data_IF_428218564823
#
_entry.id   IF_428218564823
#
_cell.length_a   1.000
_cell.length_b   1.000
_cell.length_c   1.000
_cell.angle_alpha   90.00
_cell.angle_beta   90.00
_cell.angle_gamma   90.00
#
_symmetry.space_group_name_H-M   'P 1'
#
loop_
_entity.id
_entity.type
_entity.pdbx_description
1 polymer ?
#
# COMPACT_ATOMS: atom_id res chain seq x y z
N UNK A 1 18.40 -5.64 -18.77
CA UNK A 1 17.15 -5.22 -18.44
C UNK A 1 16.70 -4.02 -17.75
N UNK A 2 16.32 -2.81 -18.16
CA UNK A 2 16.00 -1.86 -17.40
C UNK A 2 14.46 -2.27 -16.91
N UNK A 3 13.88 -2.58 -15.76
CA UNK A 3 12.29 -2.25 -15.26
C UNK A 3 12.17 -0.88 -15.22
N UNK A 4 10.96 -1.20 -16.05
CA UNK A 4 9.94 0.39 -16.18
C UNK A 4 9.86 1.08 -14.95
N UNK A 5 10.26 2.19 -15.17
CA UNK A 5 10.50 3.30 -13.78
C UNK A 5 9.11 4.24 -14.05
N UNK A 6 8.72 4.66 -12.67
CA UNK A 6 7.27 5.05 -12.84
C UNK A 6 7.82 5.99 -12.28
N UNK A 7 7.55 7.37 -12.25
CA UNK A 7 7.48 8.61 -11.60
C UNK A 7 6.60 9.55 -11.47
N UNK A 8 6.21 9.83 -10.05
CA UNK A 8 4.67 10.84 -9.64
C UNK A 8 4.68 11.72 -8.96
N UNK A 9 4.62 12.83 -8.89
CA UNK A 9 4.27 13.56 -7.70
C UNK A 9 3.28 13.39 -6.62
N UNK A 10 3.55 12.95 -4.89
CA UNK A 10 3.38 12.19 -4.26
C UNK A 10 3.30 13.17 -3.25
N UNK A 11 2.02 13.34 -2.24
CA UNK A 11 2.44 14.10 -0.42
C UNK A 11 2.65 13.32 -0.10
N UNK A 12 3.30 13.35 1.29
CA UNK A 12 3.69 12.63 2.21
C UNK A 12 2.99 12.17 3.52
N UNK A 13 2.43 11.10 3.55
CA UNK A 13 1.37 10.39 4.75
C UNK A 13 1.06 11.53 5.90
N UNK A 14 2.38 12.06 6.62
CA UNK A 14 2.59 12.74 7.59
C UNK A 14 3.67 13.92 7.31
N UNK A 15 2.86 14.52 8.19
CA UNK A 15 4.29 15.86 8.36
C UNK A 15 3.44 16.82 6.99
N UNK A 16 4.53 18.11 6.31
CA UNK A 16 3.99 18.83 5.64
C UNK A 16 3.39 18.79 4.01
N UNK A 17 2.26 19.53 3.48
CA UNK A 17 1.80 18.87 2.36
C UNK A 17 2.37 19.33 1.32
N UNK A 18 3.50 19.27 1.47
CA UNK A 18 4.28 19.76 0.29
C UNK A 18 5.06 18.39 -0.73
N UNK A 19 4.57 18.45 -2.17
CA UNK A 19 4.69 17.28 -2.84
C UNK A 19 6.15 17.07 -3.27
N UNK A 20 6.13 16.17 -3.09
CA UNK A 20 7.70 15.82 -4.11
C UNK A 20 7.31 14.57 -4.63
N UNK A 21 8.72 14.30 -6.05
CA UNK A 21 8.73 12.97 -6.92
C UNK A 21 8.92 11.96 -6.34
N UNK A 22 8.05 10.97 -6.12
CA UNK A 22 8.31 9.11 -6.08
C UNK A 22 8.48 8.40 -6.95
N UNK A 23 9.50 8.12 -7.57
CA UNK A 23 10.09 6.93 -8.63
C UNK A 23 9.85 5.64 -8.04
N UNK A 24 9.37 4.89 -8.60
CA UNK A 24 9.33 3.23 -8.17
C UNK A 24 9.55 2.33 -9.53
N UNK A 25 9.69 1.06 -9.55
CA UNK A 25 9.86 -0.11 -10.50
C UNK A 25 9.08 -1.56 -9.64
N UNK A 26 9.59 -1.89 -10.89
CA UNK A 26 8.91 -3.96 -10.16
C UNK A 26 7.68 -3.85 -9.74
N UNK A 27 6.69 -3.21 -10.31
CA UNK A 27 5.05 -3.19 -9.70
C UNK A 27 4.61 -4.56 -10.05
N UNK A 28 4.17 -5.29 -9.21
CA UNK A 28 3.06 -6.03 -9.44
C UNK A 28 1.83 -6.45 -7.94
N UNK A 29 0.96 -7.08 -9.07
CA UNK A 29 -0.24 -7.30 -8.28
C UNK A 29 -0.01 -8.19 -7.41
N UNK A 30 -0.59 -8.10 -6.33
CA UNK A 30 -0.27 -8.79 -4.85
C UNK A 30 -1.71 -9.24 -3.70
N UNK A 31 -3.03 -8.38 -4.12
CA UNK A 31 -4.37 -8.27 -3.93
C UNK A 31 -4.95 -7.39 -4.65
N UNK A 32 -5.99 -8.18 -4.99
CA UNK A 32 -7.65 -7.96 -5.32
C UNK A 32 -8.85 -7.95 -4.70
N UNK A 33 -9.67 -6.94 -4.19
CA UNK A 33 -10.82 -6.31 -3.40
C UNK A 33 -11.75 -5.83 -3.78
N UNK A 34 -12.85 -5.56 -3.39
CA UNK A 34 -14.05 -4.83 -3.94
C UNK A 34 -13.61 -3.60 -4.20
N UNK A 35 -12.78 -3.17 -3.09
CA UNK A 35 -12.26 -1.59 -3.06
C UNK A 35 -11.15 -0.95 -4.13
N UNK A 36 -10.89 -1.60 -4.55
CA UNK A 36 -9.59 -1.73 -5.69
C UNK A 36 -8.00 -2.96 -5.63
N UNK A 37 -6.97 -2.29 -6.31
CA UNK A 37 -6.00 -3.24 -6.69
C UNK A 37 -4.64 -2.44 -5.80
N UNK A 38 -4.50 -3.96 -4.82
CA UNK A 38 -3.09 -3.52 -4.20
C UNK A 38 -1.53 -4.20 -5.37
N UNK A 39 -0.57 -3.24 -5.26
CA UNK A 39 0.43 -3.77 -5.66
C UNK A 39 1.86 -3.25 -4.90
N UNK A 40 2.79 -4.67 -5.27
CA UNK A 40 3.90 -4.62 -4.60
C UNK A 40 4.93 -3.45 -5.73
N UNK A 41 5.64 -2.56 -5.22
CA UNK A 41 6.74 -2.09 -5.94
C UNK A 41 7.60 -1.82 -5.12
N UNK A 42 9.01 -1.10 -5.80
CA UNK A 42 10.37 -0.62 -5.36
C UNK A 42 10.69 0.63 -5.67
N UNK A 43 11.08 1.07 -4.36
CA UNK A 43 11.44 2.64 -4.51
C UNK A 43 12.81 2.75 -4.94
N UNK A 44 13.19 3.53 -5.74
CA UNK A 44 13.89 3.98 -6.64
C UNK A 44 15.35 4.23 -5.71
N UNK A 45 14.69 5.17 -5.35
CA UNK A 45 15.87 6.20 -4.13
C UNK A 45 16.62 5.00 -2.77
N UNK A 46 15.55 4.74 -2.56
CA UNK A 46 15.94 3.87 -1.15
C UNK A 46 16.00 1.92 -1.68
N UNK A 47 15.34 1.26 -2.68
CA UNK A 47 15.36 0.17 -2.29
C UNK A 47 14.57 -0.77 -1.93
N UNK A 48 13.52 0.52 -0.71
CA UNK A 48 12.46 -0.29 0.10
C UNK A 48 11.36 -0.71 -0.44
N UNK A 49 10.69 -1.83 -0.26
CA UNK A 49 9.67 -1.98 -0.82
C UNK A 49 8.26 -1.15 0.01
N UNK A 50 6.97 -1.24 -1.00
CA UNK A 50 6.17 -0.83 -0.74
C UNK A 50 4.86 -1.52 -1.21
N UNK A 51 3.91 -1.65 -0.57
CA UNK A 51 2.75 -1.99 -0.92
C UNK A 51 1.63 -0.46 -1.79
N UNK A 52 1.30 0.06 -2.70
CA UNK A 52 0.31 0.93 -3.59
C UNK A 52 -1.04 0.01 -3.91
N UNK A 53 -1.86 1.04 -2.72
CA UNK A 53 -3.47 0.21 -2.70
C UNK A 53 -4.05 1.41 -3.93
N UNK A 54 -4.35 0.97 -4.91
CA UNK A 54 -5.29 1.78 -5.92
C UNK A 54 -6.59 1.78 -5.57
N UNK A 55 -7.00 2.84 -5.29
CA UNK A 55 -9.17 2.87 -4.63
C UNK A 55 -9.49 3.90 -5.89
N UNK A 56 -10.37 3.70 -6.58
CA UNK A 56 -11.54 4.40 -7.64
C UNK A 56 -11.74 5.65 -6.51
N UNK A 57 -11.69 6.93 -6.82
CA UNK A 57 -12.31 7.82 -5.57
C UNK A 57 -13.47 8.48 -6.38
N UNK A 58 -14.80 7.76 -5.35
CA UNK A 58 -16.24 8.81 -5.76
C UNK A 58 -15.93 10.51 -5.56
N UNK A 59 -16.01 10.97 -6.47
CA UNK A 59 -16.17 12.48 -6.75
C UNK A 59 -16.79 13.08 -5.68
N UNK A 60 -18.09 12.56 -4.92
CA UNK A 60 -18.90 13.08 -4.19
C UNK A 60 -18.31 12.73 -2.69
N UNK A 61 -17.81 11.97 -1.96
CA UNK A 61 -17.23 11.50 -1.20
C UNK A 61 -15.32 11.66 -0.63
N UNK A 62 -15.10 12.67 0.31
CA UNK A 62 -13.80 12.78 0.57
C UNK A 62 -13.65 11.22 0.95
N UNK A 63 -12.37 10.64 0.57
CA UNK A 63 -12.02 9.10 1.05
C UNK A 63 -11.59 9.26 2.46
N UNK A 64 -12.33 8.57 3.47
CA UNK A 64 -11.78 8.51 4.85
C UNK A 64 -10.66 7.58 5.19
N UNK A 65 -10.45 6.65 4.75
CA UNK A 65 -9.67 5.84 4.69
C UNK A 65 -7.78 6.42 4.56
N UNK A 66 -7.86 7.23 3.92
CA UNK A 66 -6.50 8.50 3.54
C UNK A 66 -6.59 9.82 5.02
N UNK A 67 -7.43 10.11 5.50
CA UNK A 67 -8.04 10.84 6.11
C UNK A 67 -7.50 10.18 7.24
N UNK A 68 -7.74 9.01 8.04
CA UNK A 68 -7.55 8.14 9.04
C UNK A 68 -6.50 7.74 8.99
N UNK A 69 -5.42 7.34 7.58
CA UNK A 69 -4.25 7.14 7.83
C UNK A 69 -3.54 8.44 8.13
N UNK A 70 -3.55 9.18 7.68
CA UNK A 70 -2.94 10.68 7.72
C UNK A 70 -2.31 10.88 9.55
N UNK A 71 -3.44 10.36 10.35
CA UNK A 71 -3.32 10.49 11.71
C UNK A 71 -3.21 9.63 12.34
N UNK A 72 -2.34 8.61 11.73
CA UNK A 72 -1.90 7.57 12.16
C UNK A 72 -0.45 7.19 12.34
N UNK A 73 0.34 7.39 13.51
CA UNK A 73 1.72 6.93 13.42
C UNK A 73 2.13 6.40 14.92
N UNK A 74 2.05 4.75 14.51
CA UNK A 74 2.80 3.37 15.24
C UNK A 74 3.06 2.25 15.10
N UNK A 75 4.32 1.65 15.50
CA UNK A 75 4.69 0.47 15.17
C UNK A 75 4.33 -1.16 14.75
N UNK A 76 2.60 -0.85 15.08
CA UNK A 76 2.48 -2.17 15.15
C UNK A 76 0.60 -1.66 14.02
N UNK A 77 0.92 -0.41 13.24
CA UNK A 77 -0.27 0.06 11.91
C UNK A 77 0.51 0.26 10.92
N UNK A 78 0.42 0.01 9.71
CA UNK A 78 1.06 0.06 8.54
C UNK A 78 1.35 1.62 8.45
N UNK A 79 2.71 2.17 8.23
CA UNK A 79 2.67 3.48 7.67
C UNK A 79 2.36 4.23 6.28
N UNK A 80 1.35 5.29 6.07
CA UNK A 80 1.27 5.48 4.90
C UNK A 80 2.38 6.58 4.55
N UNK A 81 3.60 6.55 3.59
CA UNK A 81 4.83 6.86 3.12
C UNK A 81 4.09 7.81 2.44
N UNK A 82 3.58 7.43 1.29
CA UNK A 82 3.04 9.06 0.50
C UNK A 82 1.21 8.41 0.08
N UNK A 83 1.07 9.46 -0.59
CA UNK A 83 -0.21 9.40 -1.67
C UNK A 83 -0.23 10.10 -2.62
N UNK A 84 -0.95 10.07 -4.07
CA UNK A 84 -0.99 10.69 -4.92
C UNK A 84 -2.38 9.88 -5.86
N UNK A 85 -3.40 11.06 -6.70
CA UNK A 85 -3.44 10.45 -7.35
C UNK A 85 -3.30 10.30 -9.06
N UNK A 86 -4.04 9.72 -9.62
CA UNK A 86 -3.74 9.16 -10.80
C UNK A 86 -5.65 8.84 -11.96
N UNK A 87 -5.06 9.52 -13.19
CA UNK A 87 -6.27 8.83 -13.83
C UNK A 87 -6.49 7.75 -14.12
N UNK A 88 -7.71 7.45 -14.15
CA UNK A 88 -7.88 6.01 -15.27
C UNK A 88 -8.19 5.73 -16.59
N UNK A 89 -8.51 5.02 -16.84
CA UNK A 89 -8.55 4.56 -18.49
C UNK A 89 -10.15 5.57 -19.47
N UNK A 90 -11.07 5.02 -18.37
CA UNK A 90 -12.14 6.19 -18.34
C UNK A 90 -11.91 7.71 -18.57
N UNK A 91 -13.06 8.60 -19.01
CA UNK A 91 -13.28 9.83 -18.93
C UNK A 91 -14.09 9.69 -17.83
N UNK A 92 -13.00 11.00 -16.68
CA UNK A 92 -13.30 11.47 -15.69
C UNK A 92 -13.16 10.28 -14.66
N UNK A 93 -12.45 9.24 -14.64
CA UNK A 93 -11.91 8.02 -13.24
C UNK A 93 -10.51 9.02 -12.72
N UNK A 94 -11.25 9.08 -11.36
CA UNK A 94 -9.80 9.54 -10.89
C UNK A 94 -9.48 8.46 -9.52
N UNK A 95 -8.04 8.04 -9.41
CA UNK A 95 -7.92 6.83 -8.69
C UNK A 95 -6.68 7.30 -7.45
N UNK A 96 -7.38 7.54 -6.42
CA UNK A 96 -6.42 7.45 -4.97
C UNK A 96 -5.23 6.30 -4.86
N UNK A 97 -4.03 6.39 -4.90
CA UNK A 97 -2.83 5.63 -4.68
C UNK A 97 -2.41 6.08 -3.46
N UNK A 98 -2.43 5.02 -2.19
CA UNK A 98 -2.25 4.49 -1.02
C UNK A 98 -1.08 3.90 -1.52
N UNK A 99 0.56 4.57 -0.99
CA UNK A 99 1.79 4.25 -0.98
C UNK A 99 2.46 3.68 0.82
N UNK A 100 2.23 2.22 0.84
CA UNK A 100 1.83 2.06 2.35
C UNK A 100 3.38 1.22 2.19
N UNK A 101 3.64 1.04 3.99
CA UNK A 101 5.13 -0.11 4.18
C UNK A 101 4.43 -1.03 2.99
N UNK A 102 5.70 -2.29 2.75
CA UNK A 102 5.21 -3.73 2.49
C UNK A 102 5.79 -4.63 3.37
N UNK A 103 4.90 -5.37 4.23
CA UNK A 103 4.69 -6.70 5.45
C UNK A 103 4.56 -7.64 4.06
N UNK A 104 5.15 -8.46 4.50
CA UNK A 104 5.51 -9.99 3.27
C UNK A 104 4.12 -10.86 3.52
N UNK A 105 3.87 -10.84 4.91
CA UNK A 105 3.19 -12.17 5.49
C UNK A 105 2.05 -11.82 6.20
N UNK A 106 0.63 -12.07 6.14
CA UNK A 106 -0.31 -12.23 7.13
C UNK A 106 -0.69 -13.01 7.91
N UNK A 107 -1.29 -12.85 9.05
CA UNK A 107 -1.47 -13.71 9.96
C UNK A 107 -2.78 -14.90 9.38
N UNK A 108 -3.36 -14.73 8.45
CA UNK A 108 -4.09 -15.83 7.81
C UNK A 108 -3.69 -16.90 6.87
N UNK A 109 -2.22 -16.09 5.75
CA UNK A 109 -1.66 -17.12 5.42
C UNK A 109 -0.45 -17.61 6.34
N UNK A 110 0.15 -17.90 7.59
CA UNK A 110 0.62 -18.27 8.55
C UNK A 110 -0.14 -19.16 9.01
N UNK A 111 -1.30 -18.66 9.36
CA UNK A 111 -2.39 -19.75 10.37
C UNK A 111 -3.00 -20.41 9.09
N UNK A 112 -3.38 -20.47 8.17
CA UNK A 112 -3.42 -21.58 6.74
C UNK A 112 -2.61 -22.15 7.07
N UNK A 113 -1.29 -22.08 7.08
CA UNK A 113 0.18 -23.01 6.97
C UNK A 113 0.12 -23.74 7.93
N UNK A 114 0.04 -23.94 8.95
CA UNK A 114 0.03 -24.33 9.73
C UNK A 114 -1.38 -25.67 10.15
N UNK A 115 -2.61 -25.06 9.74
CA UNK A 115 -3.20 -25.82 9.64
C UNK A 115 -3.46 -27.25 8.58
N UNK A 116 -2.55 -26.54 7.38
CA UNK A 116 -2.84 -27.68 6.50
C UNK A 116 -1.59 -28.54 6.67
N UNK A 117 -0.39 -28.47 7.37
CA UNK A 117 0.32 -29.33 7.97
C UNK A 117 -0.37 -29.70 9.30
N UNK A 118 -1.87 -29.67 9.49
CA UNK A 118 -2.06 -30.50 11.06
C UNK A 118 -1.26 -30.02 12.03
N UNK A 119 -0.31 -28.71 11.97
CA UNK A 119 0.15 -27.96 13.20
C UNK A 119 -0.56 -27.40 13.97
N UNK A 120 -0.31 -26.60 14.84
CA UNK A 120 -0.81 -25.85 16.03
C UNK A 120 0.26 -24.54 15.50
N UNK A 121 -0.37 -22.87 15.48
CA UNK A 121 0.74 -22.24 15.78
C UNK A 121 1.53 -22.48 16.72
N UNK A 122 3.02 -22.09 16.83
CA UNK A 122 3.57 -22.14 18.04
C UNK A 122 3.21 -20.94 18.95
N UNK A 123 3.31 -21.18 20.21
CA UNK A 123 2.84 -19.89 20.96
C UNK A 123 3.90 -18.84 21.41
N UNK A 124 5.29 -19.08 21.18
CA UNK A 124 6.10 -17.85 20.73
C UNK A 124 6.04 -17.36 19.81
N UNK A 125 5.09 -17.40 18.91
CA UNK A 125 4.64 -16.30 17.49
C UNK A 125 3.28 -15.47 18.37
N UNK A 126 2.40 -15.79 19.16
CA UNK A 126 1.23 -15.38 19.70
C UNK A 126 1.47 -14.74 20.78
N UNK A 127 2.11 -12.98 20.36
CA UNK A 127 2.12 -11.97 21.12
C UNK A 127 0.59 -11.58 21.92
N UNK A 128 0.87 -12.10 23.04
CA UNK A 128 -0.41 -11.47 23.71
C UNK A 128 -0.31 -9.68 24.33
#
# INVERSE_FOLDING_TARGET
>A
DGSKVTTVVATPGQGPDRPQEVSYTDTKVIGNGSFGVVYQAKLCDSGELVAIKKVLQDKRFKNRELQIMRKLDHCNIVRLRYFFYSSGEKKDEVYLNLVLDYVPETVYRVARHYSRAKQTLPMIYVKV
#
